data_IF_489436317814
#
_entry.id   IF_489436317814
#
_cell.length_a   1.000
_cell.length_b   1.000
_cell.length_c   1.000
_cell.angle_alpha   90.00
_cell.angle_beta   90.00
_cell.angle_gamma   90.00
#
_symmetry.space_group_name_H-M   'P 1'
#
loop_
_entity.id
_entity.type
_entity.pdbx_description
1 polymer ?
#
# COMPACT_ATOMS: atom_id res chain seq x y z
N UNK A 1 -10.42 1.75 16.88
CA UNK A 1 -9.05 1.71 15.65
C UNK A 1 -9.17 1.19 14.58
N UNK A 2 -8.60 1.75 13.23
CA UNK A 2 -9.03 0.70 11.92
C UNK A 2 -7.63 0.30 11.62
N UNK A 3 -7.66 -0.40 11.04
CA UNK A 3 -6.25 -1.11 10.13
C UNK A 3 -7.07 -0.59 8.86
N UNK A 4 -5.95 -0.03 8.04
CA UNK A 4 -6.38 0.58 5.77
C UNK A 4 -5.76 -0.52 5.19
N UNK A 5 -5.38 -1.39 5.67
CA UNK A 5 -5.05 -2.73 4.72
C UNK A 5 -4.52 -4.11 5.18
N UNK A 6 -4.39 -4.74 4.92
CA UNK A 6 -3.69 -5.90 5.43
C UNK A 6 -2.37 -6.39 5.82
N UNK A 7 -1.09 -5.29 5.06
CA UNK A 7 -0.13 -5.28 5.66
C UNK A 7 0.44 -5.44 7.06
N UNK A 8 1.22 -6.13 7.31
CA UNK A 8 1.83 -6.23 8.88
C UNK A 8 2.16 -5.07 9.73
N UNK A 9 2.43 -4.53 9.05
CA UNK A 9 2.73 -2.66 9.26
C UNK A 9 1.86 -1.96 10.11
N UNK A 10 0.22 -2.39 9.38
CA UNK A 10 -0.79 -2.08 10.03
C UNK A 10 -1.62 -2.58 11.21
N UNK A 11 -1.67 -4.45 11.45
CA UNK A 11 -2.12 -4.75 11.99
C UNK A 11 -0.99 -5.55 13.44
N UNK A 12 0.66 -5.84 12.80
CA UNK A 12 1.08 -6.17 14.15
C UNK A 12 1.13 -5.29 15.17
N UNK A 13 0.89 -4.11 15.29
CA UNK A 13 0.90 -2.66 16.62
C UNK A 13 -0.45 -3.34 17.10
N UNK A 14 -1.78 -4.41 16.53
CA UNK A 14 -3.16 -4.17 16.99
C UNK A 14 -3.19 -4.85 18.25
N UNK A 15 -1.60 -5.71 18.87
CA UNK A 15 -1.82 -6.06 20.02
C UNK A 15 -1.97 -5.19 20.83
N UNK A 16 -0.82 -4.04 20.74
CA UNK A 16 -0.77 -2.83 22.28
C UNK A 16 -1.89 -2.58 22.42
N UNK A 17 -3.04 -2.29 21.59
CA UNK A 17 -4.32 -2.00 21.61
C UNK A 17 -5.60 -2.96 21.45
N UNK A 18 -5.12 -3.86 21.78
CA UNK A 18 -6.36 -5.05 22.00
C UNK A 18 -7.73 -4.59 22.25
N UNK A 19 -8.12 -3.42 23.72
CA UNK A 19 -9.53 -3.22 23.94
C UNK A 19 -9.71 -2.26 23.01
N UNK A 20 -8.91 -1.96 22.15
CA UNK A 20 -9.51 -0.88 21.44
C UNK A 20 -10.35 -1.32 19.97
N UNK A 21 -10.72 -2.80 20.22
CA UNK A 21 -11.28 -3.57 18.89
C UNK A 21 -10.89 -3.25 17.25
N UNK A 22 -9.59 -3.21 17.35
CA UNK A 22 -9.09 -3.03 15.40
C UNK A 22 -10.17 -3.39 14.58
N UNK A 23 -10.38 -2.80 13.78
CA UNK A 23 -11.75 -2.92 12.80
C UNK A 23 -11.10 -2.81 11.31
N UNK A 24 -11.31 -3.49 9.93
CA UNK A 24 -11.34 -3.15 9.09
C UNK A 24 -12.29 -3.53 7.96
N UNK A 25 -11.65 -3.14 6.99
CA UNK A 25 -12.64 -3.76 5.57
C UNK A 25 -13.07 -5.56 5.64
N UNK A 26 -14.04 -6.07 5.29
CA UNK A 26 -14.05 -7.21 5.06
C UNK A 26 -12.84 -8.30 4.66
N UNK A 27 -12.27 -7.61 3.23
CA UNK A 27 -11.54 -8.80 2.56
C UNK A 27 -9.99 -8.63 3.15
N UNK A 28 -9.90 -7.28 3.88
CA UNK A 28 -8.44 -7.28 4.95
C UNK A 28 -8.56 -8.30 6.24
N UNK A 29 -9.99 -7.91 6.61
CA UNK A 29 -9.91 -8.72 7.67
C UNK A 29 -9.88 -10.76 7.40
N UNK A 30 -10.51 -11.24 6.74
CA UNK A 30 -9.91 -12.25 6.09
C UNK A 30 -8.51 -12.38 5.48
N UNK A 31 -7.85 -11.19 4.51
CA UNK A 31 -6.88 -11.54 4.19
C UNK A 31 -5.58 -10.97 5.88
N UNK A 32 -5.59 -10.53 6.25
CA UNK A 32 -4.92 -10.38 7.35
C UNK A 32 -4.61 -11.71 8.31
N UNK A 33 -5.80 -12.00 8.69
CA UNK A 33 -5.65 -13.54 8.80
C UNK A 33 -5.31 -14.74 8.60
N UNK A 34 -5.43 -14.72 7.35
CA UNK A 34 -4.88 -15.71 6.27
C UNK A 34 -3.21 -15.87 6.19
N UNK A 35 -2.49 -14.78 5.87
CA UNK A 35 -1.64 -14.31 5.90
C UNK A 35 -0.76 -13.68 7.62
N UNK A 36 -1.13 -14.00 8.50
CA UNK A 36 -0.65 -13.31 9.71
C UNK A 36 0.69 -14.52 9.68
N UNK A 37 0.34 -15.68 10.03
CA UNK A 37 1.49 -16.87 10.30
C UNK A 37 2.64 -16.27 9.42
N UNK A 38 2.69 -16.21 8.02
CA UNK A 38 3.40 -15.69 6.84
C UNK A 38 4.35 -14.76 7.31
N UNK A 39 3.83 -13.68 7.45
CA UNK A 39 4.11 -11.84 7.99
C UNK A 39 5.15 -11.99 9.39
N UNK A 40 4.79 -13.05 10.03
CA UNK A 40 5.54 -13.75 11.73
C UNK A 40 6.47 -14.16 11.22
N UNK A 41 6.98 -14.96 10.76
CA UNK A 41 7.68 -15.85 10.02
C UNK A 41 8.86 -14.92 9.22
N UNK A 42 8.28 -14.37 8.17
CA UNK A 42 8.91 -13.39 7.62
C UNK A 42 9.98 -12.22 8.77
N UNK A 43 9.23 -11.70 9.71
CA UNK A 43 9.63 -10.60 10.11
C UNK A 43 10.84 -11.23 11.50
N UNK A 44 10.00 -12.23 11.59
CA UNK A 44 11.22 -12.76 12.74
C UNK A 44 12.57 -13.18 12.03
N UNK A 45 12.65 -13.68 10.89
CA UNK A 45 13.44 -13.99 9.67
C UNK A 45 14.75 -12.56 9.29
N UNK A 46 13.81 -10.97 9.33
CA UNK A 46 14.68 -10.19 8.95
C UNK A 46 14.52 -9.23 10.20
N UNK A 47 14.23 -9.23 11.36
CA UNK A 47 14.26 -8.63 12.25
C UNK A 47 14.91 -9.30 13.72
N UNK A 48 15.01 -10.92 14.18
CA UNK A 48 15.08 -11.75 14.90
C UNK A 48 14.42 -11.40 16.07
N UNK A 49 15.28 -11.08 16.93
CA UNK A 49 15.13 -10.70 18.26
C UNK A 49 14.21 -9.92 18.63
N UNK A 50 14.15 -8.58 17.73
CA UNK A 50 13.20 -7.33 17.67
C UNK A 50 12.10 -8.38 17.75
N UNK A 51 11.33 -8.91 16.86
CA UNK A 51 10.37 -9.63 17.14
C UNK A 51 10.00 -10.59 18.23
N UNK A 52 11.03 -10.68 19.40
CA UNK A 52 10.59 -11.38 20.91
C UNK A 52 9.10 -10.65 21.91
N UNK A 53 7.98 -11.40 21.22
CA UNK A 53 6.91 -11.15 22.40
C UNK A 53 5.88 -10.77 21.12
N UNK A 54 6.26 -10.39 20.09
CA UNK A 54 5.41 -9.80 18.99
C UNK A 54 4.27 -10.68 18.19
N UNK A 55 3.38 -10.78 18.81
CA UNK A 55 2.35 -11.96 17.72
C UNK A 55 1.31 -10.90 17.03
N UNK A 56 0.89 -11.87 15.60
CA UNK A 56 0.01 -11.22 15.04
C UNK A 56 -1.53 -11.23 15.60
N UNK A 57 -1.98 -9.70 15.27
CA UNK A 57 -3.49 -9.43 16.20
C UNK A 57 -4.02 -8.87 14.47
N UNK A 58 -4.46 -9.68 13.77
CA UNK A 58 -5.26 -9.05 12.71
C UNK A 58 -6.15 -8.50 13.66
N UNK A 59 -7.30 -7.73 12.64
CA UNK A 59 -8.48 -7.21 13.24
C UNK A 59 -9.52 -8.31 12.32
N UNK A 60 -10.50 -8.45 13.90
CA UNK A 60 -11.51 -9.31 13.90
C UNK A 60 -12.57 -8.92 13.58
N UNK A 61 -12.93 -7.60 13.60
CA UNK A 61 -14.20 -6.43 13.24
C UNK A 61 -13.92 -5.77 11.95
N UNK A 62 -15.40 -6.28 11.43
CA UNK A 62 -15.79 -5.72 9.87
C UNK A 62 -16.20 -4.35 10.16
N UNK A 63 -15.42 -3.30 9.00
CA UNK A 63 -15.92 -2.03 8.93
C UNK A 63 -16.87 -1.65 7.42
N UNK A 64 -17.83 -1.11 7.51
CA UNK A 64 -18.33 -1.07 6.03
C UNK A 64 -17.81 0.86 5.59
N UNK A 65 -17.60 0.69 4.45
CA UNK A 65 -18.02 2.41 3.91
C UNK A 65 -18.92 2.93 3.95
N UNK A 66 -18.39 4.96 4.02
CA UNK A 66 -20.03 5.41 4.14
C UNK A 66 -19.21 6.45 5.19
N UNK A 67 -20.37 6.71 5.43
CA UNK A 67 -20.11 8.57 6.29
C UNK A 67 -20.41 8.35 7.52
N UNK A 68 -19.20 9.00 8.82
CA UNK A 68 -19.75 8.60 10.32
C UNK A 68 -19.56 10.27 11.00
N UNK A 69 -19.61 10.04 12.25
CA UNK A 69 -19.54 10.91 13.13
C UNK A 69 -19.05 10.99 14.32
N UNK A 70 -17.86 10.99 14.41
CA UNK A 70 -17.12 11.00 15.97
C UNK A 70 -16.83 12.14 16.67
N UNK A 71 -17.57 11.94 17.88
CA UNK A 71 -17.74 13.50 18.80
C UNK A 71 -17.89 14.85 17.37
N UNK A 72 -17.23 15.06 17.37
CA UNK A 72 -17.26 16.58 16.55
C UNK A 72 -17.11 16.36 14.76
N UNK A 73 -16.12 15.41 14.69
CA UNK A 73 -15.42 15.41 13.28
C UNK A 73 -16.37 14.24 12.50
N UNK A 74 -16.23 14.73 10.97
CA UNK A 74 -17.20 13.91 10.38
C UNK A 74 -16.07 13.25 9.73
N UNK A 75 -16.19 11.98 9.32
CA UNK A 75 -15.68 10.81 8.74
C UNK A 75 -15.84 10.35 7.24
N UNK A 76 -15.25 10.06 6.61
CA UNK A 76 -15.97 9.39 5.34
C UNK A 76 -14.60 8.15 5.16
N UNK A 77 -14.93 6.79 5.09
CA UNK A 77 -14.78 5.79 4.72
C UNK A 77 -14.51 5.44 3.35
N UNK A 78 -13.81 5.72 2.82
CA UNK A 78 -13.67 4.81 0.98
C UNK A 78 -12.83 3.58 0.88
N UNK A 79 -13.92 2.72 0.15
CA UNK A 79 -13.14 1.38 0.00
C UNK A 79 -12.52 1.45 -1.77
N UNK A 80 -10.96 1.91 -1.59
CA UNK A 80 -10.27 1.76 -3.25
C UNK A 80 -9.73 0.27 -2.97
N UNK A 81 -8.81 0.26 -4.00
CA UNK A 81 -8.33 -1.25 -4.62
C UNK A 81 -7.00 -0.94 -5.08
N UNK A 82 -5.69 -1.95 -5.16
CA UNK A 82 -4.55 -1.39 -5.90
C UNK A 82 -3.59 -2.03 -5.17
N UNK A 83 -2.96 -1.58 -4.21
CA UNK A 83 -2.09 -1.69 -3.72
C UNK A 83 -2.82 -3.19 -2.59
N UNK A 84 -3.95 -3.07 -2.14
CA UNK A 84 -4.43 -4.82 -1.97
C UNK A 84 -5.34 -4.85 -2.59
N UNK A 85 -6.08 -5.84 -2.45
CA UNK A 85 -8.11 -6.14 -3.04
C UNK A 85 -8.72 -4.79 -2.31
N UNK A 86 -8.13 -4.30 -1.00
CA UNK A 86 -9.18 -3.59 0.09
C UNK A 86 -8.12 -2.65 0.36
N UNK A 87 -8.41 -1.62 0.08
CA UNK A 87 -8.21 -0.38 0.69
C UNK A 87 -8.72 0.58 1.49
N UNK A 88 -8.58 0.39 2.54
CA UNK A 88 -9.27 1.43 3.40
C UNK A 88 -8.76 3.18 3.53
N UNK A 89 -9.25 3.97 2.89
CA UNK A 89 -8.94 5.25 3.05
C UNK A 89 -10.17 5.88 3.98
N UNK A 90 -9.13 6.85 4.86
CA UNK A 90 -10.24 7.85 6.16
C UNK A 90 -10.15 9.27 5.94
N UNK A 91 -10.94 9.70 5.79
CA UNK A 91 -11.05 11.36 5.50
C UNK A 91 -11.74 11.96 6.19
N UNK A 92 -11.09 12.70 7.20
CA UNK A 92 -11.42 13.77 8.19
C UNK A 92 -12.17 14.80 7.32
N UNK A 93 -12.98 15.05 6.99
CA UNK A 93 -13.91 16.23 6.41
C UNK A 93 -13.60 17.40 7.39
N UNK A 94 -13.91 16.98 8.66
CA UNK A 94 -13.53 18.49 9.87
C UNK A 94 -12.11 19.12 9.62
N UNK A 95 -11.17 17.83 9.91
CA UNK A 95 -9.84 18.66 9.59
C UNK A 95 -8.90 18.88 8.37
N UNK A 96 -9.87 18.25 7.49
CA UNK A 96 -9.34 18.51 5.74
C UNK A 96 -8.58 18.14 5.95
N UNK A 97 -8.23 16.39 6.65
CA UNK A 97 -7.23 15.16 5.92
C UNK A 97 -7.53 14.38 5.63
N UNK A 98 -6.74 13.70 5.06
CA UNK A 98 -6.64 12.76 4.16
C UNK A 98 -5.55 11.21 4.35
N UNK A 99 -6.07 10.50 4.92
CA UNK A 99 -5.02 9.36 5.56
C UNK A 99 -5.39 8.01 4.02
N UNK A 100 -4.64 8.14 3.59
CA UNK A 100 -4.26 7.54 2.20
C UNK A 100 -3.74 5.82 1.90
N UNK A 101 -3.61 5.47 3.48
CA UNK A 101 -3.01 4.13 3.48
C UNK A 101 -2.24 3.78 2.79
N UNK A 102 -2.04 2.09 2.25
CA UNK A 102 -1.02 1.75 1.38
C UNK A 102 -1.35 2.07 -0.04
N UNK A 103 -2.54 2.87 -0.36
CA UNK A 103 -2.38 3.34 -1.52
C UNK A 103 -1.11 4.61 -2.02
N UNK A 104 -0.77 5.20 -0.86
CA UNK A 104 0.36 6.48 -1.07
C UNK A 104 1.63 6.34 -0.40
N UNK A 105 2.83 6.74 -1.41
CA UNK A 105 4.17 6.27 -0.37
C UNK A 105 4.76 7.67 -0.84
N UNK A 106 4.99 7.88 -0.31
CA UNK A 106 6.63 9.80 0.02
C UNK A 106 7.62 9.18 0.04
N UNK A 107 8.49 9.38 -1.11
CA UNK A 107 10.58 9.25 -1.20
C UNK A 107 10.36 8.04 -0.66
N UNK A 108 10.22 6.69 -0.75
CA UNK A 108 9.42 5.31 -0.57
C UNK A 108 9.36 4.44 -1.59
N UNK A 109 10.04 3.22 -1.72
CA UNK A 109 9.68 2.35 -3.04
C UNK A 109 8.29 1.73 -2.56
N UNK A 110 6.75 1.83 -2.85
CA UNK A 110 5.95 1.32 -2.47
C UNK A 110 6.34 -0.33 -2.72
N UNK A 111 5.45 -1.09 -1.80
CA UNK A 111 4.79 -2.55 -1.69
C UNK A 111 4.40 -2.77 -2.93
N UNK A 112 4.54 -3.91 -3.45
CA UNK A 112 3.38 -4.51 -4.28
C UNK A 112 3.10 -6.45 -4.17
N UNK A 113 3.05 -7.03 -3.37
CA UNK A 113 3.14 -8.48 -3.10
C UNK A 113 1.06 -8.52 -3.73
N UNK A 114 0.17 -7.54 -3.42
CA UNK A 114 -0.70 -7.55 -3.68
C UNK A 114 -1.63 -6.83 -4.51
N UNK A 115 -0.69 -6.20 -5.56
CA UNK A 115 -0.49 -4.55 -6.15
C UNK A 115 -1.63 -5.45 -7.39
N UNK A 116 -2.71 -4.62 -7.27
CA UNK A 116 -3.43 -4.42 -9.04
C UNK A 116 -2.54 -2.89 -9.69
N UNK A 117 -1.34 -2.84 -10.54
CA UNK A 117 -1.26 -1.32 -10.95
C UNK A 117 -2.57 -0.56 -11.58
N UNK A 118 -3.04 -1.20 -12.33
CA UNK A 118 -3.94 -0.50 -13.26
C UNK A 118 -5.62 0.03 -12.67
N UNK A 119 -6.00 -0.66 -11.16
CA UNK A 119 -6.44 -0.70 -10.26
C UNK A 119 -5.94 0.71 -9.48
N UNK A 120 -4.45 0.01 -9.11
CA UNK A 120 -4.10 1.26 -7.97
C UNK A 120 -3.85 2.63 -8.62
N UNK A 121 -3.71 2.72 -10.07
CA UNK A 121 -3.23 3.61 -10.74
C UNK A 121 -5.12 4.88 -10.70
N UNK A 122 -6.27 4.12 -11.17
CA UNK A 122 -7.52 4.45 -10.82
C UNK A 122 -7.81 5.11 -9.60
N UNK A 123 -7.63 4.24 -8.43
CA UNK A 123 -7.53 4.86 -7.48
C UNK A 123 -6.70 6.01 -6.66
N UNK A 124 -5.67 6.06 -7.16
CA UNK A 124 -4.35 7.46 -7.12
C UNK A 124 -5.29 8.64 -7.70
N UNK A 125 -6.06 8.52 -9.07
CA UNK A 125 -7.55 9.34 -9.68
C UNK A 125 -8.33 9.98 -8.76
N UNK A 126 -9.19 9.00 -8.03
CA UNK A 126 -9.55 8.96 -7.36
C UNK A 126 -9.23 10.23 -5.85
N UNK A 127 -7.91 9.62 -5.32
CA UNK A 127 -7.79 10.59 -4.17
C UNK A 127 -7.23 12.13 -5.07
N UNK A 128 -6.63 11.98 -5.72
CA UNK A 128 -6.23 13.20 -6.83
C UNK A 128 -7.71 14.35 -6.50
N UNK A 129 -8.80 13.80 -7.27
CA UNK A 129 -10.04 14.55 -6.97
C UNK A 129 -10.66 14.91 -6.07
N UNK A 130 -10.74 13.93 -5.08
CA UNK A 130 -10.99 14.27 -3.87
C UNK A 130 -10.26 15.41 -2.70
N UNK A 131 -8.95 15.62 -2.84
CA UNK A 131 -8.05 15.89 -2.44
C UNK A 131 -8.53 17.63 -2.98
N UNK A 132 -8.70 17.73 -4.18
CA UNK A 132 -9.19 19.03 -4.60
C UNK A 132 -10.87 19.56 -4.89
N UNK A 133 -11.52 18.70 -4.81
CA UNK A 133 -13.32 18.96 -4.52
C UNK A 133 -13.42 18.74 -3.10
N UNK A 134 -13.26 18.25 -2.25
CA UNK A 134 -13.23 18.31 -0.77
C UNK A 134 -12.52 19.46 -0.09
N UNK A 135 -11.35 20.16 -0.73
CA UNK A 135 -10.92 20.89 -0.33
C UNK A 135 -9.77 20.80 0.67
N UNK A 136 -9.52 19.24 0.92
CA UNK A 136 -8.77 18.84 1.91
C UNK A 136 -7.10 19.33 1.97
N UNK A 137 -6.25 20.19 3.07
CA UNK A 137 -5.29 20.25 3.40
C UNK A 137 -4.20 19.29 3.47
N UNK A 138 -4.32 18.15 4.29
CA UNK A 138 -3.58 17.52 4.74
C UNK A 138 -3.60 16.18 3.94
N UNK A 139 -2.53 15.20 3.57
CA UNK A 139 -2.20 13.96 2.65
C UNK A 139 -1.44 13.45 3.84
N UNK A 140 -1.97 12.16 4.25
CA UNK A 140 -0.65 11.23 5.27
C UNK A 140 -0.63 10.02 4.54
N UNK A 141 0.33 9.46 3.93
CA UNK A 141 0.74 8.60 3.16
C UNK A 141 1.22 7.72 3.85
N UNK A 142 1.14 6.36 3.43
CA UNK A 142 1.36 5.20 4.04
C UNK A 142 2.99 5.30 4.27
N UNK A 143 3.81 5.57 4.14
CA UNK A 143 5.56 5.85 4.44
C UNK A 143 5.60 6.93 3.98
N UNK A 144 6.22 7.96 4.56
CA UNK A 144 7.06 9.38 4.66
C UNK A 144 5.85 10.55 5.05
N UNK A 145 6.68 11.66 4.98
CA UNK A 145 6.01 12.59 5.85
C UNK A 145 4.77 13.25 5.29
N UNK A 146 4.15 13.43 6.37
CA UNK A 146 2.52 14.22 5.87
C UNK A 146 2.91 15.55 5.21
N UNK A 147 1.65 16.16 4.29
CA UNK A 147 1.77 16.97 3.21
C UNK A 147 0.54 17.59 3.05
N UNK A 148 0.92 19.10 2.79
CA UNK A 148 -0.08 19.77 2.42
C UNK A 148 -0.56 19.72 0.85
N UNK A 149 0.32 18.71 -0.04
CA UNK A 149 0.13 18.78 -0.98
C UNK A 149 -0.46 17.16 -1.73
N UNK A 150 -0.77 17.31 -3.08
CA UNK A 150 -0.66 15.53 -4.00
C UNK A 150 0.65 15.23 -4.43
N UNK A 151 1.26 15.88 -4.02
CA UNK A 151 2.95 15.82 -4.74
C UNK A 151 3.35 13.64 -4.10
N UNK A 152 2.98 13.34 -2.90
CA UNK A 152 2.67 12.02 -3.15
C UNK A 152 2.09 11.40 -3.52
N UNK A 153 0.91 11.73 -4.12
CA UNK A 153 0.42 10.86 -4.92
C UNK A 153 0.87 10.86 -6.60
N UNK A 154 1.38 11.95 -6.77
CA UNK A 154 2.44 11.95 -8.06
C UNK A 154 3.06 11.04 -8.23
N UNK A 155 4.04 10.91 -7.11
CA UNK A 155 5.44 10.39 -6.88
C UNK A 155 4.66 8.81 -6.86
N UNK A 156 3.67 8.82 -6.51
CA UNK A 156 3.35 7.18 -5.96
C UNK A 156 2.57 6.65 -8.09
N UNK A 157 2.22 7.03 -8.32
CA UNK A 157 2.20 7.38 -9.69
C UNK A 157 2.66 7.37 -10.80
N UNK A 158 3.97 8.06 -10.79
CA UNK A 158 5.02 8.25 -11.63
C UNK A 158 5.70 6.85 -11.23
N UNK A 159 6.02 6.46 -10.42
CA UNK A 159 6.64 5.27 -9.88
C UNK A 159 6.00 4.03 -10.41
N UNK A 160 5.04 4.00 -10.30
CA UNK A 160 3.95 2.72 -10.68
C UNK A 160 3.91 2.76 -12.16
N UNK A 161 3.73 3.51 -12.90
CA UNK A 161 3.64 3.87 -14.62
C UNK A 161 5.10 3.46 -14.93
N UNK A 162 5.88 3.88 -14.04
CA UNK A 162 7.37 3.57 -14.63
C UNK A 162 7.81 1.89 -14.70
N UNK A 163 7.68 1.96 -13.32
CA UNK A 163 7.67 0.29 -13.17
C UNK A 163 6.83 -0.65 -14.07
N UNK A 164 5.69 -0.46 -14.44
CA UNK A 164 4.80 -0.64 -15.12
C UNK A 164 5.42 -1.18 -16.76
N UNK A 165 5.73 0.27 -17.24
CA UNK A 165 6.31 -0.14 -18.70
C UNK A 165 7.74 -0.68 -18.91
N UNK A 166 8.23 -0.26 -17.46
CA UNK A 166 9.65 -1.30 -17.76
C UNK A 166 9.16 -2.87 -17.88
N UNK A 167 8.69 -2.92 -16.85
CA UNK A 167 8.45 -5.14 -16.78
C UNK A 167 7.26 -5.05 -18.41
N UNK A 168 6.33 -4.06 -18.43
CA UNK A 168 6.36 -4.87 -20.47
C UNK A 168 7.12 -5.04 -21.32
N UNK A 169 8.05 -3.63 -21.06
CA UNK A 169 8.96 -4.01 -22.27
C UNK A 169 9.76 -5.05 -21.89
N UNK A 170 10.61 -5.35 -20.75
CA UNK A 170 11.33 -6.07 -20.91
C UNK A 170 10.63 -7.50 -21.28
N UNK A 171 9.40 -7.72 -20.78
CA UNK A 171 9.09 -8.92 -21.15
C UNK A 171 8.77 -9.31 -22.74
N UNK A 172 8.16 -8.12 -23.40
CA UNK A 172 8.03 -8.32 -24.59
C UNK A 172 9.30 -8.36 -25.31
N UNK A 173 11.33 -8.27 -24.91
CA UNK A 173 12.20 -8.30 -25.28
C UNK A 173 12.73 -9.73 -24.82
N UNK A 174 11.64 -10.51 -23.85
CA UNK A 174 12.26 -12.01 -23.36
C UNK A 174 13.19 -11.86 -22.51
N UNK A 175 13.03 -10.98 -22.01
CA UNK A 175 14.12 -10.74 -20.92
C UNK A 175 14.18 -11.74 -19.97
N UNK A 176 14.79 -12.40 -19.33
CA UNK A 176 14.54 -13.26 -18.02
C UNK A 176 14.55 -12.31 -17.08
N UNK A 177 14.28 -12.70 -15.61
CA UNK A 177 13.38 -12.28 -14.56
C UNK A 177 14.95 -11.71 -13.50
N UNK A 178 16.11 -12.67 -13.82
CA UNK A 178 17.51 -12.29 -13.56
C UNK A 178 18.21 -10.94 -14.20
N UNK A 179 17.97 -11.02 -15.64
CA UNK A 179 18.39 -9.69 -16.42
C UNK A 179 17.41 -8.49 -15.69
N UNK A 180 16.26 -8.47 -15.79
CA UNK A 180 15.32 -7.44 -15.25
C UNK A 180 15.73 -6.65 -13.84
N UNK A 181 16.03 -7.65 -13.12
CA UNK A 181 17.00 -7.39 -11.65
C UNK A 181 18.12 -7.04 -11.85
N UNK A 182 18.98 -7.10 -12.93
CA UNK A 182 20.20 -6.53 -12.99
C UNK A 182 20.04 -5.51 -13.92
N UNK A 183 19.04 -4.91 -14.73
CA UNK A 183 18.78 -3.60 -14.63
C UNK A 183 18.86 -2.28 -13.89
N UNK A 184 19.67 -1.00 -14.45
CA UNK A 184 19.52 -0.07 -13.45
C UNK A 184 18.27 0.41 -13.11
N UNK A 185 17.99 1.55 -11.82
CA UNK A 185 16.99 2.28 -11.37
C UNK A 185 17.47 3.57 -11.80
N UNK A 186 16.46 4.32 -12.52
CA UNK A 186 17.13 5.63 -12.46
C UNK A 186 16.93 6.85 -11.27
N UNK A 187 17.53 7.86 -11.20
CA UNK A 187 16.89 8.88 -10.17
C UNK A 187 15.67 9.26 -10.46
N UNK A 188 14.63 9.53 -10.06
CA UNK A 188 14.94 10.00 -8.68
C UNK A 188 14.51 8.65 -7.51
N UNK A 189 14.30 7.17 -8.22
CA UNK A 189 13.80 6.09 -7.77
C UNK A 189 14.77 5.54 -6.69
N UNK A 190 16.20 5.70 -7.67
CA UNK A 190 17.24 4.65 -7.18
C UNK A 190 17.36 5.29 -5.49
N UNK A 191 17.53 6.52 -5.06
CA UNK A 191 17.36 7.45 -4.01
C UNK A 191 16.55 7.00 -2.66
N UNK A 192 15.52 6.22 -3.47
CA UNK A 192 14.26 6.09 -2.27
C UNK A 192 13.98 5.45 -1.18
N UNK A 193 13.97 5.40 -0.27
CA UNK A 193 14.17 4.48 1.07
C UNK A 193 13.15 3.54 0.77
N UNK A 194 14.20 2.28 1.35
CA UNK A 194 13.68 0.59 1.16
C UNK A 194 14.44 0.21 -0.36
N UNK A 195 15.27 1.57 -1.21
CA UNK A 195 15.90 0.59 -2.40
C UNK A 195 17.23 0.04 -1.66
N UNK A 196 17.89 -1.29 -2.79
CA UNK A 196 17.13 -1.72 -3.63
C UNK A 196 15.94 -3.00 -3.26
N UNK A 197 15.56 -3.15 -1.60
CA UNK A 197 15.07 -4.47 -1.32
C UNK A 197 13.75 -4.85 -1.84
N UNK A 198 13.01 -3.65 -1.60
CA UNK A 198 11.83 -3.25 -2.09
C UNK A 198 11.43 -3.54 -3.97
N UNK A 199 12.15 -2.81 -4.06
CA UNK A 199 12.05 -2.71 -5.71
C UNK A 199 12.96 -4.44 -6.43
N UNK A 200 13.27 -4.95 -5.66
CA UNK A 200 13.66 -6.40 -5.87
C UNK A 200 12.82 -7.49 -5.55
N UNK A 201 11.70 -6.89 -4.39
CA UNK A 201 10.60 -7.82 -4.63
C UNK A 201 9.59 -7.19 -5.32
N UNK A 202 9.30 -6.32 -5.43
CA UNK A 202 8.30 -5.62 -6.50
C UNK A 202 8.85 -6.45 -8.27
N UNK A 203 10.06 -6.55 -8.49
CA UNK A 203 10.19 -7.21 -9.53
C UNK A 203 9.90 -8.56 -9.19
N UNK A 204 10.19 -9.34 -8.23
CA UNK A 204 10.13 -10.90 -8.05
C UNK A 204 8.64 -11.11 -8.22
N UNK A 205 7.46 -10.43 -7.36
CA UNK A 205 6.18 -10.57 -7.58
C UNK A 205 5.51 -9.69 -8.88
N UNK A 206 5.87 -8.90 -9.40
CA UNK A 206 5.06 -8.46 -11.00
C UNK A 206 5.93 -9.35 -11.79
N UNK A 207 7.36 -8.99 -12.05
CA UNK A 207 7.07 -10.24 -13.54
C UNK A 207 6.85 -11.32 -13.72
N UNK A 208 6.89 -12.32 -13.32
CA UNK A 208 5.85 -13.21 -13.82
C UNK A 208 4.67 -13.30 -14.73
N UNK A 209 3.91 -12.06 -14.14
CA UNK A 209 2.78 -12.03 -14.60
C UNK A 209 2.88 -11.40 -16.16
N UNK A 210 3.82 -10.06 -16.12
CA UNK A 210 4.19 -9.61 -17.15
C UNK A 210 4.79 -11.15 -18.46
N UNK A 211 5.57 -11.88 -17.82
CA UNK A 211 6.09 -12.43 -19.05
C UNK A 211 4.80 -13.55 -19.81
N UNK A 212 3.84 -14.08 -18.56
CA UNK A 212 2.81 -14.81 -19.07
C UNK A 212 1.85 -14.24 -19.79
N UNK A 213 1.51 -13.02 -19.82
CA UNK A 213 0.99 -11.56 -20.77
C UNK A 213 1.79 -11.67 -22.03
N UNK A 214 3.28 -11.50 -22.27
CA UNK A 214 3.88 -11.74 -23.35
C UNK A 214 4.16 -13.01 -24.20
N UNK A 215 3.72 -13.97 -23.44
CA UNK A 215 3.97 -15.59 -23.86
C UNK A 215 2.46 -15.83 -24.25
N UNK A 216 1.45 -14.78 -24.17
CA UNK A 216 -0.37 -15.02 -24.20
C UNK A 216 -0.15 -15.10 -25.93
N UNK A 217 -0.89 -16.32 -26.61
CA UNK A 217 -1.36 -16.34 -28.49
C UNK A 217 -1.97 -14.32 -28.74
#
# INVERSE_FOLDING_TARGET
MLNLNLHPDYFFGNQAYADAKPAALAGTVAGAAREAGSYADNLYRLCGDWMAGTEPAPPATTIEPGQRTIGRHRFELLHLQGHTGDDLVLIDHTARVMFAGGLVFRSRVPTTPHADIPRWLASLDVLERRMREDGLRLLVPSHGPALDRADAIAQTRDYLRWLDARLRRAAREGRDLAEVIAMPVPAPYSEWAAMPAEYLRNVTHLYPAYEREALAP
#
